data_IF_123951580912
#
_entry.id   IF_123951580912
#
_cell.length_a   1.000
_cell.length_b   1.000
_cell.length_c   1.000
_cell.angle_alpha   90.00
_cell.angle_beta   90.00
_cell.angle_gamma   90.00
#
_symmetry.space_group_name_H-M   'P 1'
#
loop_
_entity.id
_entity.type
_entity.pdbx_description
1 polymer ?
#
# COMPACT_ATOMS: atom_id res chain seq x y z
N UNK A 1 88.32 11.27 28.57
CA UNK A 1 86.78 12.25 28.03
C UNK A 1 86.26 11.02 26.84
N UNK A 2 85.94 9.50 28.01
CA UNK A 2 84.98 9.09 27.09
C UNK A 2 84.12 7.94 27.68
N UNK A 3 84.11 7.76 29.25
CA UNK A 3 83.48 7.57 30.58
C UNK A 3 82.08 8.09 30.66
N UNK A 4 81.99 9.61 30.52
CA UNK A 4 80.90 10.37 30.94
C UNK A 4 80.02 10.42 29.74
N UNK A 5 80.45 10.41 28.46
CA UNK A 5 79.78 10.34 27.60
C UNK A 5 78.51 9.23 27.48
N UNK A 6 78.92 7.67 27.79
CA UNK A 6 78.26 6.67 27.74
C UNK A 6 76.61 6.59 29.02
N UNK A 7 77.92 7.19 30.10
CA UNK A 7 76.26 7.40 31.08
C UNK A 7 75.20 8.32 30.73
N UNK A 8 75.22 9.56 29.68
CA UNK A 8 74.28 10.04 29.59
C UNK A 8 73.22 9.74 28.55
N UNK A 9 73.70 8.39 27.09
CA UNK A 9 73.10 7.65 26.64
C UNK A 9 72.03 7.04 26.84
N UNK A 10 72.45 6.12 28.23
CA UNK A 10 71.61 5.60 29.20
C UNK A 10 70.44 6.32 29.93
N UNK A 11 70.36 7.58 30.07
CA UNK A 11 69.10 8.27 30.54
C UNK A 11 68.37 8.64 29.63
N UNK A 12 68.26 8.41 28.57
CA UNK A 12 67.18 8.52 27.41
C UNK A 12 65.78 7.82 27.45
N UNK A 13 64.60 8.38 27.72
CA UNK A 13 64.02 7.33 27.95
C UNK A 13 63.66 7.09 26.69
N UNK A 14 62.92 5.67 26.21
CA UNK A 14 62.74 4.89 24.88
C UNK A 14 61.33 5.98 24.42
N UNK A 15 61.54 6.08 22.96
CA UNK A 15 60.54 7.23 22.68
C UNK A 15 59.08 6.30 22.33
N UNK A 16 58.07 6.81 22.94
CA UNK A 16 56.78 6.09 22.79
C UNK A 16 56.66 5.12 21.66
N UNK A 17 56.64 3.76 21.31
CA UNK A 17 56.02 3.60 20.69
C UNK A 17 54.73 3.58 20.24
N UNK A 18 54.34 4.25 19.55
CA UNK A 18 52.87 4.71 19.12
C UNK A 18 52.12 3.83 18.27
N UNK A 19 51.52 2.84 19.02
CA UNK A 19 50.65 1.73 17.96
C UNK A 19 49.94 2.61 16.71
N UNK A 20 50.00 2.52 16.10
CA UNK A 20 49.23 2.87 14.79
C UNK A 20 48.25 1.91 14.95
N UNK A 21 47.07 2.34 16.16
CA UNK A 21 45.60 1.94 15.69
C UNK A 21 45.04 2.79 15.21
N UNK A 22 45.00 1.70 13.56
CA UNK A 22 44.00 2.11 13.04
C UNK A 22 42.66 2.36 12.92
N UNK A 23 41.75 3.27 13.43
CA UNK A 23 40.56 3.36 13.40
C UNK A 23 39.85 2.11 12.90
N UNK A 24 38.94 1.44 14.14
CA UNK A 24 38.47 0.99 14.05
C UNK A 24 37.72 0.86 12.41
N UNK A 25 36.75 -0.16 11.54
CA UNK A 25 36.32 -0.10 10.74
C UNK A 25 34.90 0.34 10.86
N UNK A 26 34.65 1.62 10.22
CA UNK A 26 33.02 1.86 10.06
C UNK A 26 32.25 1.06 10.49
N UNK A 27 31.39 0.61 11.30
CA UNK A 27 30.16 -0.81 11.37
C UNK A 27 29.39 -0.40 10.14
N UNK A 28 29.64 -1.66 9.20
CA UNK A 28 28.58 -1.91 7.84
C UNK A 28 27.27 -1.29 7.87
N UNK A 29 27.52 -0.07 6.78
CA UNK A 29 26.32 0.36 6.89
C UNK A 29 24.92 -0.92 6.44
N UNK A 30 24.12 -0.60 7.03
CA UNK A 30 23.02 -1.29 6.61
C UNK A 30 22.49 -1.34 5.73
N UNK A 31 21.94 -2.62 4.97
CA UNK A 31 21.61 -2.72 3.54
C UNK A 31 20.77 -2.02 3.26
N UNK A 32 20.80 -0.98 2.52
CA UNK A 32 19.17 -0.14 1.96
C UNK A 32 18.15 -0.52 1.19
N UNK A 33 16.98 -0.50 2.18
CA UNK A 33 15.64 -1.24 2.03
C UNK A 33 15.52 -1.25 0.30
N UNK A 34 15.15 -2.59 0.47
CA UNK A 34 14.95 -3.31 -1.34
C UNK A 34 13.64 -2.38 -1.86
N UNK A 35 13.01 -1.88 -1.19
CA UNK A 35 11.76 -1.28 -1.59
C UNK A 35 11.14 0.32 -1.07
N UNK A 36 10.82 1.39 -2.06
CA UNK A 36 10.83 2.89 -1.12
C UNK A 36 9.45 3.55 -1.93
N UNK A 37 8.98 4.56 -1.23
CA UNK A 37 7.77 4.78 -1.75
C UNK A 37 6.30 3.98 -2.04
N UNK A 38 5.81 3.36 -1.35
CA UNK A 38 5.10 2.79 -1.00
C UNK A 38 3.64 3.36 -0.92
N UNK A 39 2.95 3.44 -2.29
CA UNK A 39 1.53 4.45 -2.58
C UNK A 39 0.58 3.37 -2.77
N UNK A 40 -0.58 3.38 -1.84
CA UNK A 40 -1.67 2.67 -2.75
C UNK A 40 -2.98 3.59 -3.62
N UNK A 41 -3.58 3.66 -4.41
CA UNK A 41 -4.67 4.84 -5.39
C UNK A 41 -5.59 3.88 -5.09
N UNK A 42 -6.80 4.34 -4.59
CA UNK A 42 -7.61 3.28 -4.27
C UNK A 42 -8.99 3.49 -4.93
N UNK A 43 -8.78 4.26 -5.86
CA UNK A 43 -9.22 4.36 -7.04
C UNK A 43 -8.90 2.79 -8.13
N UNK A 44 -7.75 2.87 -8.66
CA UNK A 44 -7.22 2.23 -9.70
C UNK A 44 -6.83 0.59 -8.71
N UNK A 45 -7.15 0.57 -7.48
CA UNK A 45 -6.74 -0.55 -6.94
C UNK A 45 -5.63 -1.18 -6.82
N UNK A 46 -4.63 0.01 -6.73
CA UNK A 46 -3.11 -0.06 -7.35
C UNK A 46 -2.40 0.00 -5.63
N UNK A 47 -1.36 -1.22 -5.65
CA UNK A 47 -0.24 -1.01 -4.53
C UNK A 47 1.11 -0.40 -6.12
N UNK A 48 1.52 0.45 -5.55
CA UNK A 48 2.62 1.10 -6.32
C UNK A 48 3.92 0.98 -5.33
N UNK A 49 5.33 0.97 -5.75
CA UNK A 49 6.60 1.39 -5.38
C UNK A 49 7.81 1.59 -6.37
N UNK A 50 8.76 2.30 -5.46
CA UNK A 50 9.96 2.48 -6.15
C UNK A 50 11.15 1.36 -5.81
N UNK A 51 11.78 0.67 -6.82
CA UNK A 51 13.28 -0.08 -6.11
C UNK A 51 14.42 0.76 -7.14
N UNK A 52 15.43 0.85 -6.04
CA UNK A 52 16.68 1.59 -6.29
C UNK A 52 17.50 0.86 -6.72
N UNK A 53 17.54 -0.34 -7.21
CA UNK A 53 18.20 -1.14 -8.14
C UNK A 53 17.10 -2.09 -8.81
N UNK A 54 17.29 -2.55 -10.11
CA UNK A 54 16.38 -3.52 -10.98
C UNK A 54 17.33 -5.41 -10.37
N UNK A 55 15.66 -5.73 -9.94
CA UNK A 55 15.41 -7.00 -9.95
C UNK A 55 14.63 -7.70 -10.19
N UNK A 56 14.68 -9.54 -9.71
CA UNK A 56 13.59 -10.11 -10.27
C UNK A 56 11.83 -9.37 -9.85
N UNK A 57 11.12 -10.51 -10.83
CA UNK A 57 9.68 -9.08 -10.68
C UNK A 57 9.22 -9.27 -9.15
N UNK A 58 8.27 -8.66 -8.57
CA UNK A 58 8.05 -8.54 -7.46
C UNK A 58 6.46 -9.08 -7.65
N UNK A 59 6.13 -9.57 -6.36
CA UNK A 59 4.83 -9.73 -5.82
C UNK A 59 4.65 -9.11 -5.11
N UNK A 60 2.92 -9.15 -4.66
CA UNK A 60 2.60 -8.14 -3.81
C UNK A 60 0.97 -9.34 -2.61
N UNK A 61 1.22 -9.27 -1.58
CA UNK A 61 0.17 -9.90 -1.31
C UNK A 61 -0.85 -8.98 0.23
N UNK A 62 -2.32 -9.42 0.45
CA UNK A 62 -3.09 -8.77 1.08
C UNK A 62 -3.13 -9.97 2.08
N UNK A 63 -2.83 -9.18 3.41
CA UNK A 63 -2.86 -9.75 5.05
C UNK A 63 -2.39 -11.30 5.12
N UNK A 64 -1.03 -11.53 3.83
CA UNK A 64 -0.34 -13.04 3.65
C UNK A 64 -1.38 -13.75 3.05
N UNK A 65 -1.95 -13.14 2.28
CA UNK A 65 -2.94 -14.29 1.20
C UNK A 65 -2.09 -14.23 0.10
N UNK A 66 -2.86 -15.10 -0.63
CA UNK A 66 -2.13 -15.87 -2.00
C UNK A 66 -1.91 -14.07 -3.04
N UNK A 67 -0.05 -14.77 -3.42
CA UNK A 67 0.36 -13.29 -3.51
C UNK A 67 -0.37 -13.15 -5.53
N UNK A 68 0.04 -11.58 -5.65
CA UNK A 68 -0.23 -11.49 -6.92
C UNK A 68 1.07 -10.74 -7.31
N UNK A 69 1.38 -11.30 -8.80
CA UNK A 69 2.50 -10.80 -9.46
C UNK A 69 2.48 -9.64 -10.12
N UNK A 70 3.18 -8.65 -10.31
CA UNK A 70 3.42 -7.63 -10.86
C UNK A 70 3.44 -8.00 -11.87
N UNK A 71 3.14 -7.03 -13.30
CA UNK A 71 3.72 -7.45 -14.76
C UNK A 71 5.22 -7.26 -14.79
N UNK A 72 5.62 -8.25 -16.11
CA UNK A 72 7.30 -7.69 -16.41
C UNK A 72 7.31 -6.08 -16.57
N UNK A 73 8.44 -5.94 -15.52
CA UNK A 73 9.19 -3.97 -16.19
C UNK A 73 8.06 -3.14 -15.52
N UNK A 74 6.57 -3.60 -14.60
CA UNK A 74 5.87 -2.79 -13.87
C UNK A 74 6.49 -2.65 -12.01
N UNK A 75 6.14 -1.76 -11.45
CA UNK A 75 6.20 -1.15 -10.21
C UNK A 75 5.16 -1.03 -9.26
N UNK A 76 3.92 -1.82 -9.97
CA UNK A 76 2.95 -1.86 -9.35
C UNK A 76 2.03 -3.24 -9.43
N UNK A 77 1.28 -3.51 -8.79
CA UNK A 77 -0.11 -4.57 -8.53
C UNK A 77 -1.39 -4.23 -8.37
N UNK A 78 -2.25 -4.45 -9.08
CA UNK A 78 -3.87 -4.15 -8.87
C UNK A 78 -4.32 -5.24 -8.29
N UNK A 79 -5.34 -4.70 -7.39
CA UNK A 79 -5.72 -6.12 -6.47
C UNK A 79 -7.46 -5.81 -7.51
N UNK A 80 -8.12 -7.24 -7.22
CA UNK A 80 -8.94 -6.90 -7.37
C UNK A 80 -10.44 -6.02 -6.82
N UNK A 81 -10.28 -6.60 -5.75
CA UNK A 81 -10.37 -5.48 -4.33
C UNK A 81 -10.00 -4.92 -3.86
N UNK A 82 -10.22 -3.96 -2.98
CA UNK A 82 -9.31 -3.37 -1.80
C UNK A 82 -10.48 -2.84 -0.81
N UNK A 83 -10.28 -2.96 0.51
CA UNK A 83 -11.52 -2.27 1.32
C UNK A 83 -10.82 -1.18 1.85
N UNK A 84 -11.62 0.07 1.58
CA UNK A 84 -11.88 1.24 2.19
C UNK A 84 -12.08 1.62 4.04
N UNK A 85 -12.61 0.48 4.23
CA UNK A 85 -12.91 0.66 5.58
C UNK A 85 -12.41 -0.04 6.47
N UNK A 86 -11.55 -1.40 5.71
CA UNK A 86 -10.74 -2.61 7.25
C UNK A 86 -9.43 -1.97 6.80
N UNK A 87 -9.01 -2.14 7.88
CA UNK A 87 -7.12 -1.66 7.68
C UNK A 87 -6.66 -3.26 7.00
N UNK A 88 -5.48 -3.50 6.13
CA UNK A 88 -5.50 -4.32 5.54
C UNK A 88 -3.69 -3.89 5.48
N UNK A 89 -3.05 -5.12 5.70
CA UNK A 89 -1.91 -5.07 5.69
C UNK A 89 -1.10 -5.55 4.09
N UNK A 90 -0.86 -4.39 3.59
CA UNK A 90 -0.31 -4.32 2.32
C UNK A 90 1.20 -4.86 1.74
N UNK A 91 1.33 -6.03 1.48
CA UNK A 91 3.03 -6.26 1.19
C UNK A 91 3.56 -6.50 0.05
N UNK A 92 4.82 -5.59 -0.21
CA UNK A 92 5.49 -5.66 -1.65
C UNK A 92 7.09 -6.79 -1.30
N UNK A 93 7.07 -7.91 -1.63
CA UNK A 93 8.25 -8.77 -1.59
C UNK A 93 8.38 -9.50 -3.27
N UNK A 94 9.88 -9.53 -2.71
CA UNK A 94 10.83 -10.44 -4.34
C UNK A 94 11.10 -11.69 -4.06
N UNK A 95 11.37 -12.49 -4.67
CA UNK A 95 11.38 -13.76 -4.34
C UNK A 95 13.08 -13.97 -4.24
N UNK A 96 13.31 -15.27 -3.26
CA UNK A 96 14.63 -15.42 -2.78
C UNK A 96 14.72 -14.38 -1.65
N UNK A 97 16.02 -13.74 -1.75
CA UNK A 97 16.70 -13.10 -0.58
C UNK A 97 16.11 -11.50 -0.31
N UNK A 98 15.47 -11.16 -1.70
CA UNK A 98 15.01 -9.92 -1.55
C UNK A 98 14.03 -9.83 -0.81
N UNK A 99 14.55 -8.16 0.55
CA UNK A 99 13.40 -8.14 1.67
C UNK A 99 12.22 -7.67 1.13
N UNK A 100 11.38 -7.38 1.70
CA UNK A 100 9.92 -7.01 2.01
C UNK A 100 10.16 -5.14 2.39
N UNK A 101 9.02 -4.92 2.06
CA UNK A 101 8.06 -3.88 2.37
C UNK A 101 6.65 -4.02 2.50
N UNK A 102 6.25 -2.83 3.43
CA UNK A 102 4.88 -2.81 3.31
C UNK A 102 4.03 -1.44 3.96
N UNK A 103 2.87 -1.56 3.48
CA UNK A 103 1.58 -0.50 4.07
C UNK A 103 0.75 -0.69 4.54
N UNK A 104 0.17 -0.04 5.58
CA UNK A 104 -1.17 -0.17 6.03
C UNK A 104 -2.71 0.48 4.89
N UNK A 105 -3.70 -0.24 4.76
CA UNK A 105 -4.54 0.61 3.91
C UNK A 105 -5.73 0.22 4.61
N UNK A 106 -6.84 0.96 4.34
CA UNK A 106 -6.50 2.39 4.47
C UNK A 106 -5.87 2.92 6.18
N UNK A 107 -5.59 3.89 6.07
CA UNK A 107 -4.52 4.99 7.14
C UNK A 107 -5.27 4.94 8.61
N UNK A 108 -5.08 4.62 9.65
CA UNK A 108 -5.48 4.52 10.88
C UNK A 108 -6.55 5.29 11.07
N UNK A 109 -7.78 5.55 11.49
CA UNK A 109 -8.61 6.55 11.55
C UNK A 109 -9.28 6.38 13.15
N UNK A 110 -8.67 7.54 14.07
CA UNK A 110 -9.43 7.68 15.71
C UNK A 110 -10.96 7.30 16.01
N UNK A 111 -11.77 7.84 14.60
CA UNK A 111 -13.19 7.78 14.16
C UNK A 111 -13.64 6.39 14.44
N UNK A 112 -12.94 5.57 13.89
CA UNK A 112 -12.70 4.17 13.05
C UNK A 112 -13.96 3.42 13.81
N UNK A 113 -14.46 3.68 15.15
CA UNK A 113 -15.42 3.01 16.14
C UNK A 113 -16.78 2.83 15.79
N UNK A 114 -16.43 4.89 15.05
CA UNK A 114 -17.98 5.43 14.52
C UNK A 114 -18.56 4.57 13.54
N UNK A 115 -17.60 3.85 12.39
CA UNK A 115 -18.16 3.53 11.48
C UNK A 115 -19.14 2.19 11.59
N UNK A 116 -20.11 2.20 10.61
CA UNK A 116 -21.45 1.24 10.48
C UNK A 116 -20.86 -0.35 10.23
N UNK A 117 -21.09 -1.10 11.34
CA UNK A 117 -21.04 -2.61 11.99
C UNK A 117 -21.72 -3.59 11.23
N UNK A 118 -21.33 -4.86 11.02
CA UNK A 118 -22.69 -5.68 10.61
C UNK A 118 -23.03 -5.37 8.94
N UNK A 119 -22.14 -4.86 8.04
CA UNK A 119 -23.31 -4.99 6.96
C UNK A 119 -23.79 -5.91 6.15
N UNK A 120 -24.66 -6.49 5.77
CA UNK A 120 -25.63 -7.58 5.79
C UNK A 120 -25.63 -6.80 4.14
N UNK A 121 -25.58 -7.71 3.11
CA UNK A 121 -26.57 -7.42 2.12
C UNK A 121 -26.96 -9.09 1.70
N UNK A 122 -28.33 -8.51 0.98
CA UNK A 122 -28.83 -9.83 0.33
C UNK A 122 -30.02 -9.47 -0.44
N UNK A 123 -30.08 -10.72 -1.87
CA UNK A 123 -30.83 -10.46 -3.18
C UNK A 123 -32.06 -10.90 -2.87
N UNK A 124 -33.06 -10.18 -3.36
CA UNK A 124 -34.70 -10.52 -2.94
C UNK A 124 -35.87 -10.24 -4.54
N UNK A 125 -36.10 -11.86 -4.81
CA UNK A 125 -36.96 -11.67 -5.89
C UNK A 125 -36.28 -10.92 -7.13
N UNK A 126 -35.16 -11.72 -7.28
CA UNK A 126 -33.79 -12.17 -8.12
C UNK A 126 -33.69 -10.30 -8.88
N UNK A 127 -34.09 -9.40 -8.50
CA UNK A 127 -33.42 -7.95 -8.91
C UNK A 127 -33.52 -6.59 -7.59
N UNK A 128 -33.88 -7.01 -6.44
CA UNK A 128 -33.81 -5.88 -5.37
C UNK A 128 -32.77 -6.25 -4.29
N UNK A 129 -31.79 -5.99 -4.41
CA UNK A 129 -30.66 -5.91 -3.41
C UNK A 129 -31.07 -4.69 -2.07
N UNK A 130 -31.00 -5.60 -0.88
CA UNK A 130 -31.30 -5.31 0.47
C UNK A 130 -30.13 -5.20 1.55
N UNK A 131 -29.67 -4.29 2.07
CA UNK A 131 -28.56 -3.87 2.89
C UNK A 131 -29.16 -3.94 4.37
N UNK A 132 -28.83 -4.56 5.66
CA UNK A 132 -28.30 -3.55 6.84
C UNK A 132 -27.60 -3.42 7.27
N UNK A 133 -27.13 -3.14 7.90
CA UNK A 133 -26.29 -2.56 9.22
C UNK A 133 -26.74 -2.28 10.49
N UNK A 134 -25.72 -2.07 11.36
CA UNK A 134 -25.92 -1.44 13.32
C UNK A 134 -25.31 -0.57 13.21
N UNK A 135 -25.33 0.40 14.29
CA UNK A 135 -24.48 1.31 14.69
C UNK A 135 -23.35 0.96 15.31
N UNK A 136 -22.26 1.72 14.36
CA UNK A 136 -20.69 1.43 15.67
C UNK A 136 -20.63 2.05 16.76
N UNK A 137 -20.36 0.89 17.56
CA UNK A 137 -19.93 1.12 19.05
C UNK A 137 -19.58 2.70 19.94
N UNK A 138 -18.42 3.36 18.50
CA UNK A 138 -18.08 4.56 19.19
C UNK A 138 -18.99 5.52 18.15
N UNK A 139 -20.24 5.74 17.81
CA UNK A 139 -20.82 6.63 17.22
C UNK A 139 -21.60 7.23 18.02
N UNK A 140 -21.67 8.45 17.90
CA UNK A 140 -22.65 9.85 18.74
C UNK A 140 -24.15 9.44 18.42
N UNK A 141 -25.00 9.74 19.50
CA UNK A 141 -26.52 9.35 18.94
C UNK A 141 -27.20 9.98 17.71
N UNK A 142 -26.48 11.39 17.45
CA UNK A 142 -27.00 11.85 16.14
C UNK A 142 -26.33 11.32 14.80
N UNK A 143 -25.67 10.14 14.62
CA UNK A 143 -24.87 9.58 13.69
C UNK A 143 -25.87 9.50 12.71
N UNK A 144 -25.76 9.77 11.00
CA UNK A 144 -26.23 9.59 10.20
C UNK A 144 -25.64 8.68 9.07
N UNK A 145 -25.72 7.61 8.44
CA UNK A 145 -24.98 6.47 7.82
C UNK A 145 -25.37 6.76 6.16
N UNK A 146 -24.86 6.58 5.35
CA UNK A 146 -24.90 6.99 3.72
C UNK A 146 -24.19 5.45 3.35
N UNK A 147 -25.18 5.26 2.00
CA UNK A 147 -24.58 3.98 1.55
C UNK A 147 -24.79 4.34 0.05
N UNK A 148 -23.23 3.82 -0.19
CA UNK A 148 -22.61 4.32 -1.51
C UNK A 148 -22.57 2.58 -2.29
N UNK A 149 -23.07 2.41 -3.92
CA UNK A 149 -22.48 1.61 -4.32
C UNK A 149 -21.62 1.64 -5.44
N UNK A 150 -20.95 0.82 -6.16
CA UNK A 150 -20.08 0.59 -7.54
C UNK A 150 -20.00 -0.20 -8.42
N UNK A 151 -20.33 -0.60 -8.97
CA UNK A 151 -20.54 -1.41 -10.30
C UNK A 151 -19.06 -2.23 -10.14
N UNK A 152 -18.90 -3.38 -10.16
CA UNK A 152 -17.44 -4.00 -10.16
C UNK A 152 -17.29 -4.82 -11.71
N UNK A 153 -18.56 -3.65 -12.87
CA UNK A 153 -18.32 -4.71 -14.26
C UNK A 153 -17.46 -4.46 -14.67
N UNK A 154 -16.83 -3.25 -14.43
CA UNK A 154 -14.97 -3.14 -14.99
C UNK A 154 -13.79 -4.47 -14.79
N UNK A 155 -14.61 -4.85 -13.87
CA UNK A 155 -13.18 -6.02 -13.27
C UNK A 155 -14.20 -7.45 -14.23
N UNK A 156 -14.99 -7.95 -14.50
CA UNK A 156 -15.66 -9.13 -15.80
C UNK A 156 -15.28 -8.64 -16.95
N UNK A 157 -14.69 -6.91 -17.61
CA UNK A 157 -14.27 -6.78 -18.52
C UNK A 157 -12.77 -7.55 -19.33
N UNK A 158 -12.04 -7.52 -17.82
CA UNK A 158 -10.48 -8.43 -18.24
C UNK A 158 -10.41 -10.02 -17.93
N UNK A 159 -11.35 -10.52 -17.35
CA UNK A 159 -11.54 -11.96 -17.19
C UNK A 159 -12.31 -13.28 -18.19
N UNK A 160 -13.23 -12.56 -18.74
CA UNK A 160 -13.78 -13.03 -19.77
C UNK A 160 -13.04 -12.60 -21.30
N UNK A 161 -12.65 -13.82 -21.49
CA UNK A 161 -12.11 -14.09 -22.86
C UNK A 161 -13.06 -13.33 -24.16
N UNK A 162 -12.42 -12.33 -25.06
CA UNK A 162 -13.70 -11.89 -25.57
C UNK A 162 -14.45 -12.51 -26.64
N UNK A 163 -15.64 -12.79 -25.98
CA UNK A 163 -16.82 -13.53 -27.44
C UNK A 163 -16.76 -12.76 -28.76
N UNK A 164 -16.53 -13.71 -29.76
CA UNK A 164 -16.33 -13.72 -30.92
C UNK A 164 -17.86 -12.89 -31.30
N UNK A 165 -18.10 -11.48 -31.69
CA UNK A 165 -19.29 -10.52 -31.56
C UNK A 165 -19.17 -11.38 -33.07
N UNK A 166 -20.88 -12.49 -33.58
CA UNK A 166 -20.65 -12.65 -35.04
C UNK A 166 -21.01 -10.76 -35.67
N UNK A 167 -20.73 -10.66 -36.73
CA UNK A 167 -20.95 -8.88 -37.10
C UNK A 167 -22.82 -8.85 -36.99
N UNK A 168 -22.27 -7.58 -36.23
CA UNK A 168 -24.37 -7.20 -36.32
C UNK A 168 -24.13 -6.88 -37.69
N UNK A 169 -25.65 -7.10 -38.04
CA UNK A 169 -26.17 -6.57 -39.97
C UNK A 169 -25.96 -4.90 -39.33
N UNK A 170 -25.34 -4.38 -40.37
CA UNK A 170 -25.36 -2.97 -40.79
C UNK A 170 -26.73 -2.53 -40.32
N UNK A 171 -26.61 -0.93 -39.68
CA UNK A 171 -28.11 0.03 -39.67
C UNK A 171 -28.99 -0.01 -38.59
N UNK A 172 -27.90 -0.04 -37.38
CA UNK A 172 -28.84 0.87 -35.64
C UNK A 172 -27.78 1.72 -35.27
N UNK A 173 -28.25 3.14 -35.32
CA UNK A 173 -27.17 4.20 -34.93
C UNK A 173 -26.62 4.12 -33.39
N UNK A 174 -25.61 4.39 -33.15
CA UNK A 174 -24.78 4.42 -31.66
C UNK A 174 -25.99 5.57 -31.21
N UNK A 175 -26.23 5.67 -29.56
CA UNK A 175 -26.95 5.71 -28.83
C UNK A 175 -26.06 6.86 -28.48
N UNK A 176 -26.07 8.55 -27.79
CA UNK A 176 -24.75 8.67 -27.56
C UNK A 176 -24.16 8.59 -26.02
N UNK A 177 -23.08 8.76 -25.48
CA UNK A 177 -22.55 8.68 -24.79
C UNK A 177 -22.76 9.65 -23.81
N UNK A 178 -23.40 9.12 -22.49
CA UNK A 178 -23.92 10.34 -21.10
C UNK A 178 -22.92 10.76 -20.82
N UNK A 179 -23.10 11.65 -19.96
CA UNK A 179 -22.12 12.89 -19.83
C UNK A 179 -21.53 12.12 -18.49
N UNK A 180 -20.15 13.10 -18.28
CA UNK A 180 -19.33 12.20 -17.23
C UNK A 180 -20.17 12.81 -15.78
N UNK A 181 -20.36 11.47 -14.86
CA UNK A 181 -20.79 12.13 -13.40
C UNK A 181 -19.83 12.96 -13.00
N UNK A 182 -19.83 14.05 -12.32
CA UNK A 182 -18.70 13.98 -11.27
C UNK A 182 -18.40 12.98 -10.04
N UNK A 183 -17.50 12.95 -9.81
CA UNK A 183 -16.57 11.79 -8.77
C UNK A 183 -17.43 12.42 -7.44
N UNK A 184 -18.12 11.48 -6.51
CA UNK A 184 -18.83 12.12 -5.42
C UNK A 184 -17.51 12.11 -4.33
N UNK A 185 -17.59 13.17 -3.57
CA UNK A 185 -16.94 12.80 -2.19
C UNK A 185 -16.51 11.75 -1.27
N UNK A 186 -15.71 10.87 -1.80
CA UNK A 186 -15.16 9.52 -1.35
C UNK A 186 -14.83 8.68 0.21
N UNK A 187 -15.25 10.04 1.00
CA UNK A 187 -14.77 10.04 2.41
C UNK A 187 -15.04 8.98 3.36
N UNK A 188 -15.16 8.46 4.35
CA UNK A 188 -15.82 7.80 5.47
C UNK A 188 -15.91 8.58 6.59
N UNK A 189 -16.07 9.82 5.98
CA UNK A 189 -16.08 11.20 7.16
C UNK A 189 -17.49 11.35 7.30
N UNK A 190 -17.78 11.29 8.92
CA UNK A 190 -18.86 11.37 9.44
C UNK A 190 -19.07 12.79 9.33
N UNK A 191 -19.85 13.51 8.95
CA UNK A 191 -19.89 14.92 8.66
C UNK A 191 -20.83 15.28 9.56
N UNK A 192 -20.91 16.11 10.48
CA UNK A 192 -21.65 16.80 11.55
C UNK A 192 -22.33 17.82 10.23
N UNK A 193 -23.29 17.80 10.60
CA UNK A 193 -24.70 18.94 10.04
C UNK A 193 -24.73 20.35 10.90
N UNK A 194 -23.69 21.27 10.74
CA UNK A 194 -24.36 22.29 11.25
C UNK A 194 -25.61 22.68 10.25
N UNK A 195 -26.80 22.99 11.51
CA UNK A 195 -28.31 23.46 10.98
C UNK A 195 -28.38 24.24 9.85
N UNK A 196 -28.35 24.17 8.99
CA UNK A 196 -29.15 24.21 7.59
C UNK A 196 -30.83 24.60 7.76
N UNK A 197 -31.14 25.70 8.12
CA UNK A 197 -32.43 26.48 8.46
C UNK A 197 -33.55 26.08 7.10
#
# INVERSE_FOLDING_TARGET
MAAALLLLLLLLPPPPLRAMTSPPPAPPTPPAPPFRNLRVDPALRRLSWERPRPGPRAACAKDGRSPVWAEPGRQHCVFPSLSRCHVTNLTVFAPGRGGAAWVLFPASDPNRAAAAADLRCWLHRVSRLSCRWGRGPGAPDDVQYRMFWRDAARIRATLLPPVPRPKAPVGVAAADPAPPWAEPPEDCEVTRVTDVE
#
